data_IF_066234543612
#
_entry.id   IF_066234543612
#
_cell.length_a   1.000
_cell.length_b   1.000
_cell.length_c   1.000
_cell.angle_alpha   90.00
_cell.angle_beta   90.00
_cell.angle_gamma   90.00
#
_symmetry.space_group_name_H-M   'P 1'
#
loop_
_entity.id
_entity.type
_entity.pdbx_description
1 polymer ?
#
# COMPACT_ATOMS: atom_id res chain seq x y z
N UNK A 1 -0.16 -15.20 21.38
CA UNK A 1 -0.09 -15.90 19.92
C UNK A 1 1.14 -16.01 19.64
N UNK A 2 2.34 -15.70 19.29
CA UNK A 2 3.31 -16.23 18.87
C UNK A 2 3.91 -17.60 19.62
N UNK A 3 3.79 -17.06 20.99
CA UNK A 3 4.09 -18.53 22.18
C UNK A 3 3.43 -19.90 21.58
N UNK A 4 2.43 -19.54 20.87
CA UNK A 4 1.64 -20.63 20.73
C UNK A 4 2.38 -21.08 19.44
N UNK A 5 2.80 -20.75 18.73
CA UNK A 5 3.61 -21.04 17.49
C UNK A 5 5.04 -21.47 17.94
N UNK A 6 5.35 -21.18 19.39
CA UNK A 6 6.85 -21.86 19.37
C UNK A 6 7.76 -20.69 19.34
N UNK A 7 7.00 -19.41 19.26
CA UNK A 7 7.75 -18.26 19.39
C UNK A 7 8.68 -17.47 18.19
N UNK A 8 9.20 -16.61 17.65
CA UNK A 8 9.81 -16.16 16.34
C UNK A 8 11.36 -16.79 16.67
N UNK A 9 11.77 -16.60 15.22
CA UNK A 9 13.17 -17.31 14.80
C UNK A 9 14.22 -15.60 14.42
N UNK A 10 15.02 -15.71 15.39
CA UNK A 10 15.76 -14.51 14.65
C UNK A 10 15.07 -13.48 15.86
N UNK A 11 15.71 -12.07 15.59
CA UNK A 11 15.16 -10.78 15.82
C UNK A 11 13.70 -10.19 15.15
N UNK A 12 13.00 -10.49 15.93
CA UNK A 12 11.34 -10.03 15.43
C UNK A 12 11.40 -8.62 14.80
N UNK A 13 11.17 -8.43 13.58
CA UNK A 13 10.79 -7.29 13.15
C UNK A 13 9.52 -6.12 13.11
N UNK A 14 8.85 -6.77 12.40
CA UNK A 14 7.41 -6.56 12.88
C UNK A 14 6.30 -7.60 12.24
N UNK A 15 4.93 -8.13 12.95
CA UNK A 15 4.22 -8.85 12.68
C UNK A 15 2.72 -7.78 12.26
N UNK A 16 2.32 -8.86 10.96
CA UNK A 16 1.65 -8.14 9.57
C UNK A 16 -0.03 -9.39 9.75
N UNK A 17 -0.93 -8.96 10.47
CA UNK A 17 -2.20 -9.77 10.18
C UNK A 17 -2.72 -9.70 8.77
N UNK A 18 -2.84 -11.31 8.56
CA UNK A 18 -3.53 -11.30 7.19
C UNK A 18 -2.60 -11.59 6.00
N UNK A 19 -2.39 -11.38 5.04
CA UNK A 19 -1.66 -11.60 4.07
C UNK A 19 -0.28 -10.53 3.92
N UNK A 20 0.85 -11.00 3.09
CA UNK A 20 1.93 -9.92 2.76
C UNK A 20 1.80 -8.79 1.99
N UNK A 21 0.67 -8.49 1.47
CA UNK A 21 0.45 -7.54 0.09
C UNK A 21 -0.90 -6.63 1.00
N UNK A 22 -1.78 -6.90 1.41
CA UNK A 22 -3.06 -6.79 2.24
C UNK A 22 -3.24 -6.63 3.85
N UNK A 23 -2.22 -7.20 4.33
CA UNK A 23 -2.47 -7.30 5.84
C UNK A 23 -2.09 -5.97 6.57
N UNK A 24 -2.56 -6.13 7.63
CA UNK A 24 -2.43 -5.02 8.78
C UNK A 24 -0.92 -5.35 9.85
N UNK A 25 0.06 -4.24 10.14
CA UNK A 25 0.74 -4.17 10.83
C UNK A 25 0.07 -3.73 12.46
N UNK A 26 0.78 -4.92 12.95
CA UNK A 26 0.19 -4.77 14.50
C UNK A 26 1.35 -4.38 15.11
N UNK A 27 1.25 -3.33 16.48
CA UNK A 27 2.11 -3.07 17.14
C UNK A 27 2.64 -3.93 18.23
N UNK A 28 1.05 -4.58 18.76
CA UNK A 28 1.15 -5.31 20.04
C UNK A 28 0.87 -6.48 20.13
N UNK A 29 2.04 -7.00 19.91
CA UNK A 29 1.75 -8.90 20.18
C UNK A 29 1.05 -9.64 20.64
N UNK A 30 0.62 -8.55 21.86
CA UNK A 30 -0.67 -9.24 22.61
C UNK A 30 -1.98 -9.01 21.68
N UNK A 31 -2.05 -8.86 20.90
CA UNK A 31 -3.55 -8.78 20.33
C UNK A 31 -4.06 -9.48 19.91
N UNK A 32 -5.84 -10.09 20.22
CA UNK A 32 -6.43 -11.85 19.98
C UNK A 32 -6.12 -11.98 18.57
N UNK A 33 -6.42 -12.79 18.47
CA UNK A 33 -6.50 -13.49 17.24
C UNK A 33 -7.77 -13.40 17.00
N UNK A 34 -8.83 -12.74 15.88
CA UNK A 34 -10.11 -12.57 15.45
C UNK A 34 -10.20 -13.60 14.43
N UNK A 35 -11.49 -14.02 14.41
CA UNK A 35 -12.13 -14.92 13.46
C UNK A 35 -12.06 -14.09 11.81
N UNK A 36 -11.37 -12.24 11.56
CA UNK A 36 -11.15 -12.23 10.61
C UNK A 36 -9.90 -12.49 10.17
N UNK A 37 -8.91 -12.87 10.93
CA UNK A 37 -7.36 -13.01 10.80
C UNK A 37 -6.93 -14.15 9.91
N UNK A 38 -7.40 -14.12 8.80
CA UNK A 38 -6.80 -15.41 7.98
C UNK A 38 -5.24 -16.12 7.88
N UNK A 39 -4.33 -14.83 8.90
CA UNK A 39 -3.11 -15.67 8.86
C UNK A 39 -2.16 -14.54 10.02
N UNK A 40 -0.85 -14.71 10.21
CA UNK A 40 -0.10 -13.98 11.21
C UNK A 40 1.23 -14.15 10.40
N UNK A 41 2.14 -12.71 10.49
CA UNK A 41 3.35 -13.25 9.23
C UNK A 41 4.12 -12.15 10.02
N UNK A 42 5.09 -13.19 10.97
CA UNK A 42 5.86 -12.35 11.82
C UNK A 42 7.65 -12.23 11.15
N UNK A 43 8.00 -11.18 10.33
CA UNK A 43 8.99 -10.64 9.76
C UNK A 43 9.79 -10.38 10.56
N UNK A 44 11.02 -11.04 10.24
CA UNK A 44 12.79 -10.44 10.80
C UNK A 44 12.85 -9.40 11.07
N UNK A 45 14.14 -9.02 11.50
CA UNK A 45 14.09 -7.24 11.46
C UNK A 45 14.88 -7.06 10.18
N UNK A 46 15.53 -7.85 9.50
CA UNK A 46 16.64 -7.74 8.14
C UNK A 46 15.22 -7.37 7.12
N UNK A 47 14.39 -8.07 7.39
CA UNK A 47 13.40 -8.32 6.07
C UNK A 47 12.85 -7.18 5.89
N UNK A 48 12.05 -6.21 6.93
CA UNK A 48 11.49 -4.91 7.36
C UNK A 48 12.39 -3.88 6.68
N UNK A 49 13.43 -3.81 6.28
CA UNK A 49 14.00 -2.49 6.20
C UNK A 49 13.60 -1.74 5.11
N UNK A 50 12.90 -0.89 5.04
CA UNK A 50 12.53 -0.25 3.53
C UNK A 50 13.47 0.49 3.26
N UNK A 51 14.12 0.36 2.07
CA UNK A 51 15.42 0.75 0.84
C UNK A 51 14.75 2.27 0.72
N UNK A 52 15.81 2.60 0.44
CA UNK A 52 15.81 4.40 -0.04
C UNK A 52 15.01 4.71 -1.04
N UNK A 53 13.99 5.33 -0.93
CA UNK A 53 13.28 5.86 -2.45
C UNK A 53 14.18 7.08 -3.33
N UNK A 54 14.29 5.98 -4.71
CA UNK A 54 14.97 6.72 -5.35
C UNK A 54 13.82 7.35 -6.59
N UNK A 55 14.58 8.58 -7.49
CA UNK A 55 13.90 9.25 -8.20
C UNK A 55 12.84 8.12 -9.33
N UNK A 56 11.98 8.26 -10.22
CA UNK A 56 11.19 7.83 -10.73
C UNK A 56 12.39 7.73 -12.49
N UNK A 57 12.06 6.69 -12.55
CA UNK A 57 12.76 6.25 -14.08
C UNK A 57 11.76 6.41 -15.23
N UNK A 58 10.80 6.14 -15.30
CA UNK A 58 9.85 6.08 -16.20
C UNK A 58 9.55 4.60 -16.35
N UNK A 59 10.30 3.86 -15.93
CA UNK A 59 10.26 2.15 -16.59
C UNK A 59 8.66 1.33 -16.82
N UNK A 60 7.53 1.93 -16.97
CA UNK A 60 6.33 0.97 -16.84
C UNK A 60 5.72 0.41 -16.00
N UNK A 61 7.10 -0.17 -15.53
CA UNK A 61 6.68 -1.67 -15.03
C UNK A 61 5.70 -1.51 -13.95
N UNK A 62 5.54 -0.19 -13.29
CA UNK A 62 4.02 0.13 -12.44
C UNK A 62 3.04 -0.19 -13.23
N UNK A 63 2.63 -0.18 -14.55
CA UNK A 63 1.46 -0.58 -15.21
C UNK A 63 1.14 -1.77 -15.31
N UNK A 64 2.28 -2.22 -16.20
CA UNK A 64 2.37 -3.68 -16.62
C UNK A 64 1.88 -4.66 -15.39
N UNK A 65 2.34 -4.32 -13.95
CA UNK A 65 1.55 -5.25 -13.10
C UNK A 65 0.66 -4.94 -12.20
N UNK A 66 -0.36 -3.98 -12.97
CA UNK A 66 -1.50 -3.41 -12.30
C UNK A 66 -2.59 -4.57 -12.87
N UNK A 67 -3.25 -5.34 -11.92
CA UNK A 67 -4.61 -6.21 -12.17
C UNK A 67 -5.53 -5.66 -12.66
N UNK A 68 -5.53 -4.12 -12.36
CA UNK A 68 -7.02 -3.48 -12.59
C UNK A 68 -6.63 -2.98 -13.86
N UNK A 69 -5.14 -3.08 -14.36
CA UNK A 69 -5.25 -1.90 -15.25
C UNK A 69 -4.83 -0.04 -15.34
N UNK A 70 -4.60 0.07 -14.08
CA UNK A 70 -4.12 1.51 -13.99
C UNK A 70 -3.21 1.82 -14.39
N UNK A 71 -2.58 3.07 -14.65
CA UNK A 71 -1.83 4.12 -14.48
C UNK A 71 -1.16 4.64 -13.08
N UNK A 72 -0.61 3.58 -12.20
CA UNK A 72 -0.37 4.28 -10.95
C UNK A 72 0.68 5.75 -11.17
N UNK A 73 1.84 5.18 -12.23
CA UNK A 73 2.51 6.79 -12.39
C UNK A 73 2.34 8.04 -12.76
N UNK A 74 1.29 7.84 -13.83
CA UNK A 74 0.36 8.87 -14.11
C UNK A 74 -0.29 9.73 -12.99
N UNK A 75 -1.21 8.75 -12.33
CA UNK A 75 -2.07 9.25 -11.26
C UNK A 75 -0.92 9.68 -10.06
N UNK A 76 -0.25 9.61 -9.46
CA UNK A 76 1.32 10.05 -8.57
C UNK A 76 1.15 11.47 -9.10
N UNK A 77 1.79 11.76 -10.36
CA UNK A 77 1.91 13.09 -10.85
C UNK A 77 0.18 13.79 -10.99
N UNK A 78 -0.83 13.67 -10.76
CA UNK A 78 -2.01 14.06 -11.10
C UNK A 78 -2.07 14.38 -9.04
N UNK A 79 -1.63 13.43 -8.10
CA UNK A 79 -1.71 13.88 -6.57
C UNK A 79 -0.56 14.96 -6.60
N UNK A 80 0.54 15.15 -7.11
CA UNK A 80 1.28 15.97 -6.96
C UNK A 80 1.33 17.00 -7.50
N UNK A 81 0.42 17.51 -8.17
CA UNK A 81 -0.01 18.26 -8.85
C UNK A 81 -1.33 18.66 -7.97
N UNK A 82 -1.71 18.31 -7.50
CA UNK A 82 -3.07 18.86 -6.34
C UNK A 82 -4.15 18.70 -6.80
N UNK A 83 -4.30 17.85 -8.23
CA UNK A 83 -5.51 18.18 -9.43
C UNK A 83 -6.55 16.83 -8.85
N UNK A 84 -7.55 17.44 -8.51
CA UNK A 84 -8.46 16.21 -8.33
C UNK A 84 -9.11 15.44 -9.23
N UNK A 85 -9.36 16.55 -10.21
CA UNK A 85 -10.15 16.13 -11.45
C UNK A 85 -9.34 15.14 -12.44
N UNK A 86 -7.77 15.48 -12.26
CA UNK A 86 -7.38 14.34 -13.52
C UNK A 86 -7.17 13.12 -12.49
N UNK A 87 -7.13 13.64 -10.86
CA UNK A 87 -6.78 11.91 -10.37
C UNK A 87 -8.51 11.48 -10.57
N UNK A 88 -9.43 12.01 -10.76
CA UNK A 88 -11.22 11.17 -10.93
C UNK A 88 -11.05 10.86 -12.50
N UNK A 89 -10.23 11.45 -13.55
CA UNK A 89 -10.39 11.19 -14.45
C UNK A 89 -9.56 9.51 -14.85
N UNK A 90 -8.71 9.55 -13.99
CA UNK A 90 -8.12 8.13 -14.55
C UNK A 90 -8.73 7.12 -13.41
N UNK A 91 -9.79 7.12 -12.86
CA UNK A 91 -10.68 6.36 -12.31
C UNK A 91 -9.75 5.24 -10.89
N UNK A 92 -9.03 6.63 -9.92
CA UNK A 92 -8.17 6.04 -9.16
C UNK A 92 -9.53 5.20 -7.57
N UNK A 93 -10.33 5.64 -7.99
CA UNK A 93 -11.51 4.36 -6.93
C UNK A 93 -11.32 2.81 -7.31
N UNK A 94 -11.26 2.72 -8.67
CA UNK A 94 -10.99 1.46 -8.78
C UNK A 94 -9.72 0.42 -8.44
N UNK A 95 -9.12 1.12 -7.88
CA UNK A 95 -7.20 0.68 -7.32
C UNK A 95 -7.85 -0.11 -6.13
N UNK A 96 -7.43 -1.64 -6.01
CA UNK A 96 -7.61 -2.21 -5.01
C UNK A 96 -6.55 -2.36 -4.13
N UNK A 97 -5.95 -1.65 -3.89
CA UNK A 97 -4.57 -1.47 -2.90
C UNK A 97 -3.45 -2.15 -2.35
N UNK A 98 -3.56 -3.09 -3.51
CA UNK A 98 -2.80 -4.94 -3.35
C UNK A 98 -1.32 -4.63 -3.56
N UNK A 99 -0.83 -3.82 -3.41
CA UNK A 99 0.63 -3.50 -3.29
C UNK A 99 1.68 -4.06 -4.45
N UNK A 100 1.50 -3.99 -5.40
CA UNK A 100 1.96 -4.69 -6.91
C UNK A 100 2.70 -3.81 -7.37
N UNK A 101 2.48 -2.78 -7.36
CA UNK A 101 3.33 -1.52 -7.78
C UNK A 101 4.54 -0.83 -7.25
N UNK A 102 4.12 -1.20 -5.62
CA UNK A 102 5.12 -0.42 -5.10
C UNK A 102 6.28 -1.57 -4.91
N UNK A 103 5.53 -2.95 -4.99
CA UNK A 103 6.83 -4.25 -4.89
C UNK A 103 7.95 -4.35 -5.98
N UNK A 104 7.18 -4.04 -7.03
CA UNK A 104 8.02 -3.97 -8.52
C UNK A 104 8.42 -2.75 -8.87
N UNK A 105 8.64 -1.82 -8.26
CA UNK A 105 9.20 -0.67 -8.61
C UNK A 105 10.73 -0.73 -8.72
N UNK A 106 11.61 -0.68 -9.40
CA UNK A 106 13.22 -0.60 -9.25
C UNK A 106 13.51 0.84 -8.12
N UNK A 107 12.86 1.68 -8.27
CA UNK A 107 13.34 2.91 -7.23
C UNK A 107 12.58 2.92 -5.77
N UNK A 108 11.40 1.93 -5.64
CA UNK A 108 11.26 1.22 -4.16
C UNK A 108 10.48 2.43 -4.04
N UNK A 109 9.37 3.42 -4.85
CA UNK A 109 8.92 4.33 -4.25
C UNK A 109 7.65 3.58 -4.03
N UNK A 110 7.05 4.34 -2.70
CA UNK A 110 5.58 3.76 -2.23
C UNK A 110 4.24 4.18 -3.15
N UNK A 111 4.10 3.61 -3.63
CA UNK A 111 3.51 4.11 -5.12
C UNK A 111 2.09 3.47 -4.42
N UNK A 112 1.63 2.59 -3.68
CA UNK A 112 0.55 2.15 -2.95
C UNK A 112 0.22 2.96 -2.09
N UNK A 113 0.88 3.92 -1.74
CA UNK A 113 0.46 5.08 -0.66
C UNK A 113 0.00 6.24 -1.31
N UNK A 114 0.78 6.22 -2.64
CA UNK A 114 0.62 7.58 -3.55
C UNK A 114 -1.53 7.29 -4.11
N UNK A 115 -2.04 6.01 -4.22
CA UNK A 115 -2.74 5.52 -4.48
C UNK A 115 -3.97 5.88 -3.69
N UNK A 116 -3.43 5.61 -2.12
CA UNK A 116 -4.20 5.93 -1.29
C UNK A 116 -4.75 7.21 -0.91
N UNK A 117 -3.65 8.39 -1.20
CA UNK A 117 -3.81 9.62 -0.62
C UNK A 117 -4.49 9.99 -2.21
N UNK A 118 -4.48 9.36 -3.32
CA UNK A 118 -5.26 10.11 -4.65
C UNK A 118 -7.05 9.67 -4.27
N UNK A 119 -7.12 8.39 -3.61
CA UNK A 119 -8.64 8.48 -3.57
C UNK A 119 -8.55 9.13 -2.57
N UNK A 120 -8.31 9.57 -1.48
CA UNK A 120 -8.76 10.82 -0.57
C UNK A 120 -8.52 11.77 -1.20
N UNK A 121 -7.59 12.63 -2.02
CA UNK A 121 -7.93 13.27 -2.71
C UNK A 121 -9.31 13.63 -3.61
N UNK A 122 -9.78 12.68 -4.30
CA UNK A 122 -11.22 12.50 -4.99
C UNK A 122 -11.92 12.57 -4.27
N UNK A 123 -12.32 11.59 -3.01
CA UNK A 123 -13.05 11.46 -2.21
C UNK A 123 -13.71 13.53 -1.59
N UNK A 124 -12.56 14.12 -1.44
CA UNK A 124 -12.44 15.31 -0.76
C UNK A 124 -13.20 15.75 -1.56
N UNK A 125 -12.85 15.91 -2.86
CA UNK A 125 -13.35 16.86 -4.01
C UNK A 125 -14.69 16.59 -4.77
N UNK A 126 -15.04 15.56 -4.71
CA UNK A 126 -16.07 14.81 -4.52
C UNK A 126 -17.44 15.53 -3.32
N UNK A 127 -16.70 15.31 -2.22
CA UNK A 127 -17.65 16.04 -1.32
C UNK A 127 -17.74 17.69 -1.09
N UNK A 128 -16.74 18.23 -1.61
CA UNK A 128 -16.97 19.53 -2.20
C UNK A 128 -17.95 20.44 -3.38
N UNK A 129 -17.92 19.25 -4.04
CA UNK A 129 -18.79 19.83 -5.17
C UNK A 129 -20.45 19.18 -5.03
N UNK A 130 -20.70 18.45 -3.81
CA UNK A 130 -21.59 18.01 -3.44
C UNK A 130 -22.53 18.59 -2.29
N UNK A 131 -21.64 19.75 -1.70
CA UNK A 131 -22.12 20.55 -0.49
C UNK A 131 -22.79 21.91 -1.34
N UNK A 132 -23.34 22.44 -2.53
CA UNK A 132 -23.33 23.42 -3.13
C UNK A 132 -24.96 22.90 -4.02
#
# INVERSE_FOLDING_TARGET
MLAFCGGTKGDLGEVITGGPMMGVLIEDTSFPILKQNNGVLALPRNEVLLPEVQPCIHCGRCIDCCPVGLSPCVIAAGVDANDPQEVDRLQVDTCMECGCCTYVCPAKRPVTETMRRAKVLQKKAKKGARGK
#
